data_IF_605903599392
#
_entry.id   IF_605903599392
#
_cell.length_a   1.000
_cell.length_b   1.000
_cell.length_c   1.000
_cell.angle_alpha   90.00
_cell.angle_beta   90.00
_cell.angle_gamma   90.00
#
_symmetry.space_group_name_H-M   'P 1'
#
loop_
_entity.id
_entity.type
_entity.pdbx_description
1 polymer ?
#
# COMPACT_ATOMS: atom_id res chain seq x y z
N UNK A 1 30.62 8.33 5.30
CA UNK A 1 29.10 8.33 5.41
C UNK A 1 29.22 9.86 5.23
N UNK A 2 28.25 10.27 4.65
CA UNK A 2 27.86 12.02 4.37
C UNK A 2 27.28 12.55 5.96
N UNK A 3 26.05 11.18 5.96
CA UNK A 3 25.24 11.80 7.17
C UNK A 3 25.12 10.90 7.94
N UNK A 4 25.31 10.86 10.00
CA UNK A 4 25.28 9.50 10.14
C UNK A 4 23.61 9.24 10.82
N UNK A 5 23.84 7.72 10.93
CA UNK A 5 22.39 7.40 11.31
C UNK A 5 21.83 7.85 12.66
N UNK A 6 20.63 7.77 12.81
CA UNK A 6 20.00 8.30 14.03
C UNK A 6 19.51 6.92 14.56
N UNK A 7 20.41 6.99 15.92
CA UNK A 7 19.52 5.59 16.28
C UNK A 7 18.86 5.99 18.26
N UNK A 8 18.23 5.27 18.74
CA UNK A 8 17.26 5.30 19.91
C UNK A 8 18.58 4.22 20.93
N UNK A 9 18.78 4.29 21.92
CA UNK A 9 18.73 2.90 22.82
C UNK A 9 17.56 2.01 22.51
N UNK A 10 17.87 0.51 22.98
CA UNK A 10 17.33 -0.75 22.61
C UNK A 10 17.79 -1.90 23.00
N UNK A 11 16.78 -1.99 24.55
CA UNK A 11 17.55 -3.24 25.26
C UNK A 11 19.34 -3.16 25.75
N UNK A 12 19.86 -4.01 25.11
CA UNK A 12 21.11 -3.47 25.38
C UNK A 12 22.12 -3.69 24.54
N UNK A 13 21.09 -2.68 22.60
CA UNK A 13 21.67 -2.52 21.98
C UNK A 13 21.16 -0.71 21.41
N UNK A 14 20.81 -0.52 19.96
CA UNK A 14 20.80 0.47 19.32
C UNK A 14 19.26 0.42 18.50
N UNK A 15 18.26 0.34 18.43
CA UNK A 15 17.23 0.36 17.20
C UNK A 15 17.75 2.08 16.29
N UNK A 16 17.74 1.48 14.79
CA UNK A 16 17.74 2.67 14.14
C UNK A 16 16.45 3.61 13.66
N UNK A 17 16.03 4.57 14.01
CA UNK A 17 15.50 5.65 13.82
C UNK A 17 15.23 5.99 12.73
N UNK A 18 16.63 6.82 11.80
CA UNK A 18 16.61 7.21 10.70
C UNK A 18 18.15 6.44 9.83
N UNK A 19 17.59 6.71 8.35
CA UNK A 19 19.00 5.71 8.00
C UNK A 19 19.26 4.29 7.59
N UNK A 20 18.00 3.38 7.32
CA UNK A 20 17.55 2.74 7.27
C UNK A 20 18.46 1.82 6.04
N UNK A 21 18.34 2.28 4.92
CA UNK A 21 18.72 2.26 3.70
C UNK A 21 20.09 1.93 3.89
N UNK A 22 20.82 3.35 4.59
CA UNK A 22 22.12 3.34 4.71
C UNK A 22 22.76 2.20 5.44
N UNK A 23 21.97 1.45 6.39
CA UNK A 23 22.64 0.87 7.47
C UNK A 23 22.19 -0.21 6.30
N UNK A 24 21.70 -1.39 5.68
CA UNK A 24 21.15 -1.98 5.08
C UNK A 24 22.76 -2.28 3.43
N UNK A 25 22.83 -0.37 3.07
CA UNK A 25 24.05 -0.72 2.62
C UNK A 25 25.51 -1.34 2.98
N UNK A 26 25.72 -0.75 4.32
CA UNK A 26 26.39 -0.72 4.94
C UNK A 26 26.58 -2.32 5.27
N UNK A 27 25.71 -2.98 5.68
CA UNK A 27 25.40 -4.53 5.80
C UNK A 27 26.37 -5.42 4.67
N UNK A 28 25.46 -4.81 3.58
CA UNK A 28 26.32 -5.45 2.12
C UNK A 28 27.73 -5.30 1.80
N UNK A 29 27.88 -3.93 2.23
CA UNK A 29 29.37 -3.86 2.20
C UNK A 29 30.37 -4.60 2.89
N UNK A 30 29.77 -4.74 4.55
CA UNK A 30 30.49 -6.06 5.12
C UNK A 30 30.78 -7.49 4.62
N UNK A 31 29.28 -7.60 3.81
CA UNK A 31 29.23 -9.16 3.69
C UNK A 31 29.89 -9.33 2.44
N UNK A 32 30.03 -8.56 1.08
CA UNK A 32 30.68 -8.84 -0.03
C UNK A 32 32.12 -7.95 -0.35
N UNK A 33 32.68 -7.02 0.45
CA UNK A 33 33.92 -6.42 0.72
C UNK A 33 34.49 -5.68 1.85
N UNK A 34 35.09 -7.06 2.80
CA UNK A 34 34.96 -6.80 4.16
C UNK A 34 36.17 -6.10 4.65
N UNK A 35 37.15 -6.54 4.22
CA UNK A 35 38.65 -5.07 3.59
C UNK A 35 38.41 -3.75 3.26
N UNK A 36 37.35 -3.32 2.84
CA UNK A 36 36.36 -2.29 2.32
C UNK A 36 36.04 -1.53 3.30
N UNK A 37 35.14 -2.65 3.97
CA UNK A 37 34.39 -2.16 5.64
C UNK A 37 35.21 -1.82 6.44
N UNK A 38 36.18 -2.90 6.78
CA UNK A 38 37.33 -2.32 7.87
C UNK A 38 37.83 -1.33 7.68
N UNK A 39 38.44 -0.95 6.27
CA UNK A 39 38.83 0.33 6.12
C UNK A 39 38.23 1.87 6.22
N UNK A 40 36.33 1.87 6.13
CA UNK A 40 35.71 3.07 5.88
C UNK A 40 35.46 3.06 7.45
N UNK A 41 34.98 1.82 8.23
CA UNK A 41 34.24 1.88 9.61
C UNK A 41 35.57 1.28 10.80
N UNK A 42 36.66 1.29 10.23
CA UNK A 42 37.75 0.74 12.03
C UNK A 42 37.41 1.41 13.29
N UNK A 43 36.64 2.82 13.07
CA UNK A 43 36.11 2.92 14.73
C UNK A 43 34.70 2.83 14.66
N UNK A 44 33.95 1.80 13.67
CA UNK A 44 32.73 1.50 14.02
C UNK A 44 32.12 2.58 12.97
N UNK A 45 30.60 2.49 13.03
CA UNK A 45 29.70 2.98 11.99
C UNK A 45 28.85 4.48 12.49
N UNK A 46 29.67 5.61 12.06
CA UNK A 46 29.30 6.78 12.74
C UNK A 46 27.31 6.95 13.15
N UNK A 47 27.05 7.21 14.56
CA UNK A 47 25.80 7.26 14.65
C UNK A 47 25.73 8.65 15.43
N UNK A 48 24.48 9.01 15.98
CA UNK A 48 23.36 9.96 16.45
C UNK A 48 22.81 9.11 17.40
N UNK A 49 23.03 9.17 18.52
CA UNK A 49 21.90 8.71 19.82
C UNK A 49 21.26 9.44 20.06
N UNK A 50 20.28 9.32 20.19
CA UNK A 50 18.96 10.34 20.50
C UNK A 50 17.80 9.06 21.86
N UNK A 51 17.63 9.89 23.04
CA UNK A 51 16.73 9.24 23.67
C UNK A 51 15.65 9.89 23.33
N UNK A 52 14.82 8.79 22.69
CA UNK A 52 13.37 8.85 21.83
C UNK A 52 12.38 7.88 22.18
N UNK A 53 11.02 8.23 22.45
CA UNK A 53 10.01 7.93 23.10
C UNK A 53 9.38 6.79 21.79
N UNK A 54 8.68 5.84 21.78
CA UNK A 54 8.34 5.62 20.18
C UNK A 54 7.63 6.13 19.35
N UNK A 55 6.64 6.95 19.68
CA UNK A 55 6.26 8.33 19.00
C UNK A 55 7.21 9.20 18.40
N UNK A 56 7.97 9.45 19.33
CA UNK A 56 9.12 10.50 18.45
C UNK A 56 9.63 10.03 17.85
N UNK A 57 9.87 8.67 18.08
CA UNK A 57 10.50 7.80 17.04
C UNK A 57 10.47 7.88 15.72
N UNK A 58 9.20 7.07 15.54
CA UNK A 58 8.08 7.49 14.69
C UNK A 58 8.25 8.63 13.98
N UNK A 59 8.09 9.73 14.63
CA UNK A 59 7.58 11.18 14.08
C UNK A 59 8.84 11.73 12.97
N UNK A 60 10.04 11.48 14.07
CA UNK A 60 11.17 11.71 13.13
C UNK A 60 11.79 10.80 11.80
N UNK A 61 11.46 9.67 11.84
CA UNK A 61 11.37 8.75 10.79
C UNK A 61 10.09 9.31 9.83
N UNK A 62 8.75 9.32 10.34
CA UNK A 62 8.36 10.17 9.19
C UNK A 62 8.52 11.49 8.90
N UNK A 63 8.81 12.19 9.83
CA UNK A 63 9.31 13.73 9.21
C UNK A 63 10.66 12.98 7.65
N UNK A 64 11.51 12.93 7.83
CA UNK A 64 12.64 12.64 7.24
C UNK A 64 12.06 12.02 5.81
N UNK A 65 11.23 10.77 5.90
CA UNK A 65 10.75 10.32 4.68
C UNK A 65 10.00 10.90 3.77
N UNK A 66 9.12 11.74 4.73
CA UNK A 66 8.01 13.16 3.96
C UNK A 66 8.56 13.70 3.02
N UNK A 67 9.48 14.88 4.01
CA UNK A 67 10.75 15.70 3.31
C UNK A 67 11.19 15.09 2.09
N UNK A 68 11.72 13.65 1.84
CA UNK A 68 12.42 13.12 1.08
C UNK A 68 11.68 12.33 -0.62
N UNK A 69 10.20 12.51 0.00
CA UNK A 69 9.07 12.33 -1.22
C UNK A 69 8.91 10.51 -0.95
N UNK A 70 9.81 9.63 -0.11
CA UNK A 70 9.86 8.48 -0.36
C UNK A 70 9.07 7.27 0.35
N UNK A 71 7.69 7.73 0.84
CA UNK A 71 6.92 7.26 1.01
C UNK A 71 5.89 7.07 0.18
N UNK A 72 4.94 6.01 -0.41
CA UNK A 72 3.95 5.58 -0.87
C UNK A 72 2.76 6.46 -0.30
N UNK A 73 1.33 6.81 -1.22
CA UNK A 73 0.52 7.35 0.38
C UNK A 73 0.11 6.17 1.18
N UNK A 74 0.28 5.03 1.21
CA UNK A 74 -0.35 3.76 1.98
C UNK A 74 0.41 3.98 3.23
N UNK A 75 2.00 3.75 3.20
CA UNK A 75 2.89 3.93 3.85
C UNK A 75 2.65 5.39 4.95
N UNK A 76 2.72 6.36 3.89
CA UNK A 76 2.47 7.98 4.89
C UNK A 76 0.87 8.03 6.14
N UNK A 77 0.21 7.23 5.26
CA UNK A 77 -1.05 7.37 6.08
C UNK A 77 -1.01 6.33 7.09
N UNK A 78 -0.44 4.98 6.91
CA UNK A 78 -0.28 4.05 7.94
C UNK A 78 1.15 4.85 9.56
N UNK A 79 1.70 5.45 8.69
CA UNK A 79 2.55 5.86 10.00
C UNK A 79 1.59 7.12 10.08
N UNK A 80 1.05 7.97 9.96
CA UNK A 80 0.07 8.95 10.71
C UNK A 80 -0.94 8.46 11.52
N UNK A 81 -1.74 7.24 11.15
CA UNK A 81 -2.51 6.48 11.61
C UNK A 81 -1.99 6.20 13.04
N UNK A 82 -0.55 5.53 13.15
CA UNK A 82 -0.01 4.95 13.91
C UNK A 82 0.57 6.24 14.95
N UNK A 83 1.05 6.89 14.46
CA UNK A 83 1.27 8.34 15.59
C UNK A 83 -0.44 8.47 16.75
N UNK A 84 -1.28 8.48 15.98
CA UNK A 84 -2.47 8.75 16.71
C UNK A 84 -2.91 7.93 17.43
N UNK A 85 -2.55 6.66 17.20
CA UNK A 85 -2.66 5.54 18.19
C UNK A 85 -1.79 4.74 19.40
N UNK A 86 -0.84 6.20 19.26
CA UNK A 86 0.30 6.36 20.27
C UNK A 86 -0.24 7.32 21.30
N UNK A 87 -1.67 8.18 21.44
CA UNK A 87 -2.05 9.25 21.86
C UNK A 87 -1.57 10.72 21.01
N UNK A 88 -1.06 10.56 20.29
CA UNK A 88 -0.70 12.02 19.57
C UNK A 88 -1.81 12.66 18.70
N UNK A 89 -2.26 14.00 19.63
CA UNK A 89 -3.52 14.16 18.45
C UNK A 89 -2.84 14.80 17.05
N UNK A 90 -4.38 14.75 16.22
CA UNK A 90 -4.70 14.93 14.94
C UNK A 90 -4.26 16.33 14.79
N UNK A 91 -4.15 16.77 15.57
CA UNK A 91 -3.23 18.54 15.33
C UNK A 91 -2.05 18.46 15.71
N UNK A 92 -1.10 17.91 16.59
CA UNK A 92 0.12 17.95 16.62
C UNK A 92 0.46 17.36 15.52
N UNK A 93 0.08 16.02 15.19
CA UNK A 93 0.77 15.42 13.90
C UNK A 93 0.62 16.17 12.99
N UNK A 94 -0.66 16.91 12.47
CA UNK A 94 -0.81 18.59 11.54
C UNK A 94 0.71 19.61 11.92
N UNK A 95 0.73 19.98 12.58
CA UNK A 95 1.72 20.76 13.12
C UNK A 95 3.08 20.39 12.74
N UNK A 96 3.49 19.05 13.66
CA UNK A 96 4.48 18.78 13.27
C UNK A 96 5.10 18.26 12.48
N UNK A 97 4.63 17.66 11.07
CA UNK A 97 4.70 17.14 10.34
C UNK A 97 4.82 18.00 9.06
N UNK A 98 3.93 19.07 9.12
CA UNK A 98 3.77 20.19 8.22
C UNK A 98 2.83 18.93 6.90
N UNK A 99 1.81 18.44 7.84
CA UNK A 99 0.75 17.80 7.09
C UNK A 99 -0.79 18.48 7.15
N UNK A 100 -1.43 18.06 5.68
CA UNK A 100 -2.73 18.87 5.96
C UNK A 100 -4.26 17.58 7.35
N UNK A 101 -4.53 18.96 8.01
CA UNK A 101 -5.45 18.25 9.30
C UNK A 101 -6.08 16.92 8.50
N UNK A 102 -7.13 17.86 7.79
CA UNK A 102 -8.28 16.97 6.98
C UNK A 102 -7.77 15.69 6.48
N UNK A 103 -6.18 15.54 5.86
CA UNK A 103 -5.65 14.38 5.76
C UNK A 103 -5.31 13.54 6.73
N UNK A 104 -4.97 13.90 7.52
CA UNK A 104 -4.59 12.88 9.09
C UNK A 104 -6.17 12.04 9.49
N UNK A 105 -7.50 13.17 9.83
CA UNK A 105 -8.45 12.73 10.12
C UNK A 105 -8.89 11.55 8.93
N UNK A 106 -8.84 11.93 7.73
CA UNK A 106 -9.15 11.05 6.79
C UNK A 106 -8.47 9.78 6.62
N UNK A 107 -6.96 9.61 7.02
CA UNK A 107 -6.15 8.44 7.44
C UNK A 107 -6.73 7.38 8.64
N UNK A 108 -6.39 8.28 9.26
CA UNK A 108 -7.47 7.74 11.28
C UNK A 108 -8.51 7.19 10.56
N UNK A 109 -9.55 7.74 10.57
CA UNK A 109 -10.75 7.00 9.67
C UNK A 109 -10.73 5.92 9.21
N UNK A 110 -9.99 5.84 8.08
CA UNK A 110 -9.79 4.87 7.19
C UNK A 110 -8.76 3.27 8.06
N UNK A 111 -7.92 3.72 8.82
CA UNK A 111 -6.96 2.66 9.41
C UNK A 111 -8.26 2.06 10.54
N UNK A 112 -9.15 2.69 11.66
CA UNK A 112 -9.87 2.97 12.45
C UNK A 112 -10.32 1.75 11.44
N UNK A 113 -11.12 1.84 10.47
CA UNK A 113 -12.26 1.20 9.38
C UNK A 113 -11.37 -0.23 9.22
N UNK A 114 -10.11 -0.80 8.88
CA UNK A 114 -9.45 -1.42 8.73
C UNK A 114 -8.88 -2.30 9.75
N UNK A 115 -9.15 -1.88 10.84
CA UNK A 115 -9.33 -2.43 12.30
C UNK A 115 -9.95 -3.03 12.43
N UNK A 116 -11.35 -2.79 12.23
CA UNK A 116 -12.56 -3.21 12.52
C UNK A 116 -13.06 -4.41 11.62
N UNK A 117 -12.11 -4.34 10.99
CA UNK A 117 -12.20 -6.00 9.77
C UNK A 117 -10.69 -6.73 9.28
N UNK A 118 -9.96 -6.48 10.62
CA UNK A 118 -8.73 -7.02 10.96
C UNK A 118 -8.98 -8.31 10.51
N UNK A 119 -9.91 -9.08 11.55
CA UNK A 119 -9.84 -10.93 11.68
C UNK A 119 -9.81 -11.84 10.47
N UNK A 120 -10.13 -10.73 9.13
CA UNK A 120 -10.65 -11.22 7.90
C UNK A 120 -9.09 -10.98 7.04
N UNK A 121 -9.10 -9.40 7.11
CA UNK A 121 -7.38 -9.59 6.57
C UNK A 121 -6.17 -9.88 6.80
N UNK A 122 -5.69 -10.15 6.02
CA UNK A 122 -3.88 -10.76 5.96
C UNK A 122 -3.14 -9.53 6.92
N UNK A 123 -2.68 -9.17 8.11
CA UNK A 123 -1.41 -8.93 8.03
C UNK A 123 -0.34 -9.05 7.15
N UNK A 124 0.24 -7.61 6.56
CA UNK A 124 1.55 -7.34 5.53
C UNK A 124 2.46 -7.57 6.60
N UNK A 125 2.96 -8.45 6.66
CA UNK A 125 4.55 -8.69 6.96
C UNK A 125 5.55 -8.55 5.78
N UNK A 126 6.70 -7.09 5.81
CA UNK A 126 7.81 -6.99 4.78
C UNK A 126 8.43 -7.86 4.88
N UNK A 127 9.06 -8.42 3.75
CA UNK A 127 10.15 -9.03 3.77
C UNK A 127 9.91 -11.24 3.67
N UNK A 128 8.44 -11.28 3.57
CA UNK A 128 8.45 -12.69 3.64
C UNK A 128 8.16 -13.22 2.23
N UNK A 129 8.63 -14.55 2.36
CA UNK A 129 8.01 -15.32 0.85
C UNK A 129 6.57 -15.40 1.14
N UNK A 130 5.53 -15.20 -0.02
CA UNK A 130 4.33 -15.61 -0.12
C UNK A 130 4.20 -17.18 0.23
N UNK A 131 3.92 -17.13 1.75
CA UNK A 131 2.92 -18.52 1.86
C UNK A 131 1.97 -18.68 1.29
N UNK A 132 1.63 -19.79 0.97
CA UNK A 132 0.18 -20.02 0.64
C UNK A 132 -0.77 -19.67 1.49
N UNK A 133 -1.44 -18.42 1.51
CA UNK A 133 -2.61 -17.88 2.05
C UNK A 133 -3.96 -18.90 2.63
N UNK A 134 -3.96 -19.08 3.99
CA UNK A 134 -5.18 -19.51 4.67
C UNK A 134 -6.14 -19.13 3.60
N UNK A 135 -7.09 -19.85 3.04
CA UNK A 135 -8.38 -19.85 2.01
C UNK A 135 -9.82 -18.77 2.82
N UNK A 136 -9.61 -17.71 3.89
CA UNK A 136 -10.33 -17.01 4.58
C UNK A 136 -9.57 -15.75 5.32
N UNK A 137 -8.43 -15.56 4.30
CA UNK A 137 -8.17 -13.87 4.54
C UNK A 137 -7.39 -13.13 3.03
N UNK A 138 -8.24 -11.86 3.37
CA UNK A 138 -8.08 -10.61 2.08
C UNK A 138 -6.77 -10.04 2.24
N UNK A 139 -6.17 -9.69 1.19
CA UNK A 139 -4.75 -8.65 0.79
C UNK A 139 -5.22 -7.40 1.84
N UNK A 140 -4.80 -6.83 2.93
CA UNK A 140 -4.33 -5.91 3.38
C UNK A 140 -4.66 -4.84 2.07
N UNK A 141 -3.37 -4.75 1.41
CA UNK A 141 -3.37 -3.70 0.46
C UNK A 141 -4.32 -3.33 -0.55
N UNK A 142 -5.09 -4.62 -0.63
CA UNK A 142 -6.44 -4.33 -1.73
C UNK A 142 -7.64 -3.28 -0.57
N UNK A 143 -7.59 -4.54 0.41
CA UNK A 143 -8.55 -3.73 1.26
C UNK A 143 -8.59 -2.22 1.70
N UNK A 144 -6.98 -2.03 1.81
CA UNK A 144 -7.48 -0.22 2.00
C UNK A 144 -7.73 0.45 0.79
N UNK A 145 -7.75 -0.14 -0.47
CA UNK A 145 -8.48 0.07 -1.87
C UNK A 145 -9.45 0.93 -1.96
N UNK A 146 -10.29 -0.62 -1.38
CA UNK A 146 -11.74 -0.71 -1.33
C UNK A 146 -12.36 0.33 -0.46
N UNK A 147 -11.80 -0.16 0.87
CA UNK A 147 -12.09 1.10 1.58
C UNK A 147 -11.91 2.61 1.72
N UNK A 148 -11.02 2.86 0.98
CA UNK A 148 -10.58 4.52 0.41
C UNK A 148 -12.30 4.75 -0.76
N UNK A 149 -12.65 3.48 -1.63
CA UNK A 149 -13.08 4.04 -2.30
C UNK A 149 -14.40 3.87 -1.33
N UNK A 150 -14.60 3.36 -0.53
CA UNK A 150 -16.05 3.62 0.22
C UNK A 150 -16.41 4.77 1.34
N UNK A 151 -14.98 5.59 1.28
CA UNK A 151 -14.72 6.39 2.21
C UNK A 151 -15.11 7.79 0.92
N UNK A 152 -14.82 7.39 0.39
CA UNK A 152 -14.62 8.55 -0.86
C UNK A 152 -16.36 8.97 -1.08
N UNK A 153 -16.77 7.67 -1.54
CA UNK A 153 -18.56 7.47 -1.60
C UNK A 153 -19.10 8.45 -0.67
N UNK A 154 -19.16 8.16 0.88
CA UNK A 154 -19.57 8.36 1.96
C UNK A 154 -19.07 9.64 2.18
N UNK A 155 -18.24 10.05 1.98
CA UNK A 155 -17.98 11.82 2.16
C UNK A 155 -18.70 12.40 0.89
N UNK A 156 -19.12 12.22 -0.05
CA UNK A 156 -20.08 12.41 -1.15
C UNK A 156 -21.32 12.08 -0.99
N UNK A 157 -21.93 11.54 0.28
CA UNK A 157 -23.01 11.45 0.58
C UNK A 157 -24.28 10.70 -0.21
N UNK A 158 -23.25 9.11 -0.43
CA UNK A 158 -23.71 8.38 -1.03
C UNK A 158 -23.91 7.04 -0.25
N UNK A 159 -23.37 7.16 0.50
CA UNK A 159 -23.22 5.84 1.65
C UNK A 159 -23.70 6.00 2.85
N UNK A 160 -24.61 6.04 3.86
CA UNK A 160 -25.26 5.94 5.16
C UNK A 160 -24.45 5.51 5.72
N UNK A 161 -23.81 3.81 5.54
CA UNK A 161 -23.60 3.34 6.70
C UNK A 161 -22.06 2.46 5.80
N UNK A 162 -21.10 3.52 5.93
CA UNK A 162 -19.63 3.07 5.26
C UNK A 162 -19.49 1.63 5.84
N UNK A 163 -19.50 1.66 7.15
CA UNK A 163 -18.96 0.45 8.01
C UNK A 163 -19.28 -0.85 7.64
N UNK A 164 -20.73 -0.55 7.66
CA UNK A 164 -21.32 -1.97 6.65
C UNK A 164 -20.84 -2.53 5.63
N UNK A 165 -20.83 -1.68 4.60
CA UNK A 165 -20.54 -2.07 3.07
C UNK A 165 -19.33 -2.52 3.22
N UNK A 166 -18.37 -1.97 4.10
CA UNK A 166 -16.76 -2.18 4.62
C UNK A 166 -16.59 -3.76 4.96
N UNK A 167 -17.73 -3.99 5.56
CA UNK A 167 -17.69 -5.72 6.51
C UNK A 167 -18.07 -6.36 5.41
N UNK A 168 -19.30 -6.24 4.77
CA UNK A 168 -19.87 -7.25 4.31
C UNK A 168 -18.55 -7.32 2.63
N UNK A 169 -18.46 -6.59 2.38
CA UNK A 169 -17.44 -6.62 1.10
C UNK A 169 -15.96 -7.60 1.56
N UNK A 170 -15.27 -7.37 2.81
CA UNK A 170 -14.47 -8.13 3.11
C UNK A 170 -14.50 -9.22 3.93
N UNK A 171 -16.12 -9.94 4.22
CA UNK A 171 -16.12 -11.14 4.55
C UNK A 171 -16.24 -11.99 2.85
N UNK A 172 -17.29 -11.34 2.10
CA UNK A 172 -17.41 -12.13 0.80
C UNK A 172 -16.36 -12.23 -0.06
N UNK A 173 -15.48 -11.16 0.23
CA UNK A 173 -14.01 -10.85 -0.69
C UNK A 173 -13.04 -12.51 0.00
N UNK A 174 -13.25 -12.51 1.07
CA UNK A 174 -12.41 -13.44 2.60
C UNK A 174 -13.11 -14.81 1.68
N UNK A 175 -14.46 -15.13 1.78
CA UNK A 175 -15.07 -16.20 1.03
C UNK A 175 -15.05 -17.08 -0.06
N UNK A 176 -14.66 -15.53 -1.26
CA UNK A 176 -14.30 -15.93 -2.37
C UNK A 176 -13.39 -16.39 -2.56
N UNK A 177 -12.27 -15.41 -2.02
CA UNK A 177 -10.80 -15.63 -1.80
C UNK A 177 -10.01 -14.91 -2.75
N UNK A 178 -10.49 -13.76 -3.02
CA UNK A 178 -10.49 -12.43 -3.98
C UNK A 178 -8.76 -12.28 -3.77
N UNK A 179 -8.12 -11.63 -4.92
CA UNK A 179 -6.55 -11.71 -5.23
C UNK A 179 -6.68 -10.35 -4.75
N UNK A 180 -5.36 -9.69 -4.81
CA UNK A 180 -4.57 -7.80 -4.41
C UNK A 180 -5.32 -7.71 -5.78
N UNK A 181 -5.01 -7.65 -6.79
CA UNK A 181 -5.93 -7.31 -8.18
C UNK A 181 -7.63 -7.52 -8.59
N UNK A 182 -8.07 -8.52 -7.87
CA UNK A 182 -9.59 -8.27 -8.15
C UNK A 182 -10.27 -7.45 -6.92
N UNK A 183 -9.36 -6.82 -5.45
CA UNK A 183 -9.92 -6.19 -4.73
C UNK A 183 -9.58 -4.55 -5.66
N UNK A 184 -8.86 -4.54 -6.21
CA UNK A 184 -8.30 -3.10 -7.07
C UNK A 184 -9.66 -2.64 -8.05
N UNK A 185 -9.46 -3.80 -8.66
CA UNK A 185 -11.26 -3.54 -10.15
C UNK A 185 -12.06 -3.66 -8.89
N UNK A 186 -12.65 -4.16 -8.14
CA UNK A 186 -13.53 -3.92 -7.08
C UNK A 186 -13.66 -2.08 -6.54
N UNK A 187 -12.26 -1.75 -6.11
CA UNK A 187 -12.20 -0.28 -5.56
C UNK A 187 -12.72 0.60 -6.57
N UNK A 188 -11.97 -0.06 -8.04
CA UNK A 188 -12.14 0.91 -8.86
C UNK A 188 -13.61 1.18 -9.56
N UNK A 189 -14.76 -0.44 -9.75
CA UNK A 189 -15.94 0.13 -9.58
C UNK A 189 -16.82 0.50 -8.96
N UNK A 190 -16.60 0.54 -7.99
CA UNK A 190 -17.35 0.99 -6.35
C UNK A 190 -17.19 2.78 -7.25
N UNK A 191 -16.09 3.28 -7.47
CA UNK A 191 -15.86 4.82 -7.42
C UNK A 191 -16.33 5.16 -9.21
N UNK A 192 -16.40 4.38 -9.91
CA UNK A 192 -17.00 4.28 -11.58
C UNK A 192 -18.47 4.57 -11.32
N UNK A 193 -19.26 3.09 -10.56
CA UNK A 193 -20.82 2.71 -10.34
C UNK A 193 -21.23 3.03 -8.50
N UNK A 194 -21.29 3.99 -8.12
CA UNK A 194 -21.45 4.24 -6.94
C UNK A 194 -22.49 3.59 -6.24
N UNK A 195 -23.77 2.83 -7.14
CA UNK A 195 -24.85 2.38 -7.24
C UNK A 195 -24.52 0.81 -6.30
N UNK A 196 -23.19 0.07 -7.13
CA UNK A 196 -22.85 -1.12 -6.77
C UNK A 196 -22.37 -1.19 -5.22
N UNK A 197 -22.39 -0.26 -4.29
CA UNK A 197 -22.26 -0.55 -2.76
C UNK A 197 -23.46 -0.88 -2.60
N UNK A 198 -24.36 -0.28 -2.83
CA UNK A 198 -26.06 -0.62 -2.17
C UNK A 198 -25.57 -2.51 -2.68
N UNK A 199 -25.35 -3.36 -3.34
CA UNK A 199 -25.18 -4.77 -3.92
C UNK A 199 -23.93 -5.15 -3.68
N UNK A 200 -22.70 -5.14 -2.82
CA UNK A 200 -21.59 -5.56 -2.80
C UNK A 200 -21.93 -7.18 -3.36
N UNK A 201 -23.24 -8.48 -2.91
CA UNK A 201 -22.46 -9.12 -3.58
C UNK A 201 -22.65 -9.28 -4.40
N UNK A 202 -23.34 -8.79 -5.62
CA UNK A 202 -23.18 -8.82 -7.09
C UNK A 202 -22.24 -8.39 -7.40
N UNK A 203 -21.37 -7.52 -6.57
CA UNK A 203 -20.17 -6.91 -7.37
C UNK A 203 -18.87 -7.86 -6.98
N UNK A 204 -19.35 -8.33 -5.81
CA UNK A 204 -17.81 -9.41 -5.64
C UNK A 204 -18.43 -10.68 -6.45
N UNK A 205 -19.50 -11.03 -7.22
CA UNK A 205 -19.62 -12.38 -7.69
C UNK A 205 -19.11 -12.05 -9.09
N UNK A 206 -19.94 -10.67 -10.20
CA UNK A 206 -18.94 -10.79 -11.15
C UNK A 206 -17.32 -10.26 -10.81
N UNK A 207 -17.06 -10.02 -10.40
CA UNK A 207 -15.65 -9.98 -10.37
C UNK A 207 -14.91 -11.27 -9.91
N UNK A 208 -15.11 -12.34 -9.26
CA UNK A 208 -15.17 -13.39 -8.48
C UNK A 208 -16.02 -14.32 -10.35
N UNK A 209 -16.23 -14.44 -10.79
CA UNK A 209 -16.46 -14.65 -12.10
C UNK A 209 -15.92 -14.71 -13.31
N UNK A 210 -15.35 -13.42 -13.03
CA UNK A 210 -14.25 -12.89 -14.18
C UNK A 210 -12.29 -13.82 -14.10
N UNK A 211 -12.63 -14.65 -14.37
CA UNK A 211 -11.08 -16.00 -13.90
C UNK A 211 -10.26 -14.75 -14.59
N UNK A 212 -9.65 -14.11 -13.58
CA UNK A 212 -8.24 -12.93 -13.91
C UNK A 212 -7.29 -13.94 -13.58
N UNK A 213 -6.21 -14.21 -14.82
CA UNK A 213 -4.73 -14.92 -14.35
C UNK A 213 -4.13 -13.82 -14.53
N UNK A 214 -2.87 -13.93 -13.43
CA UNK A 214 -1.69 -13.08 -13.60
C UNK A 214 -0.66 -13.30 -14.20
N UNK A 215 -0.31 -12.28 -15.65
CA UNK A 215 0.94 -13.26 -15.70
C UNK A 215 1.84 -12.35 -16.70
N UNK A 216 3.35 -12.33 -15.82
CA UNK A 216 4.56 -11.60 -16.43
C UNK A 216 4.50 -11.72 -17.78
N UNK A 217 4.29 -10.94 -18.37
CA UNK A 217 4.69 -11.01 -20.00
C UNK A 217 5.81 -9.75 -20.40
N UNK A 218 6.78 -10.35 -21.29
CA UNK A 218 7.85 -9.43 -21.08
C UNK A 218 7.45 -9.49 -22.94
N UNK A 219 6.89 -7.75 -23.15
CA UNK A 219 6.74 -7.28 -24.29
C UNK A 219 8.01 -6.17 -24.84
N UNK A 220 8.17 -6.53 -25.85
CA UNK A 220 8.62 -5.20 -26.77
C UNK A 220 8.12 -3.81 -26.80
N UNK A 221 9.26 -2.71 -26.87
CA UNK A 221 9.30 -1.31 -26.18
C UNK A 221 7.94 -0.76 -26.88
N UNK A 222 7.85 -0.66 -28.42
CA UNK A 222 6.75 -0.47 -29.81
C UNK A 222 5.65 -1.01 -29.14
N UNK A 223 5.35 -2.13 -28.85
CA UNK A 223 3.89 -2.78 -28.19
C UNK A 223 3.52 -1.92 -27.19
N UNK A 224 4.58 -1.38 -25.92
CA UNK A 224 4.52 -0.67 -25.16
C UNK A 224 3.93 0.46 -25.53
N UNK A 225 5.00 1.11 -26.37
CA UNK A 225 4.78 2.60 -26.59
C UNK A 225 3.18 2.76 -27.26
N UNK A 226 2.79 1.40 -28.03
CA UNK A 226 1.43 1.34 -28.65
C UNK A 226 0.01 1.01 -27.62
N UNK A 227 0.19 0.31 -26.62
CA UNK A 227 -0.32 0.29 -25.64
C UNK A 227 -1.11 1.61 -24.80
N UNK A 228 0.60 2.38 -24.55
CA UNK A 228 0.24 3.66 -23.86
C UNK A 228 -0.20 4.73 -24.30
N UNK A 229 -0.43 4.38 -25.71
CA UNK A 229 -0.94 5.54 -26.58
C UNK A 229 -2.52 5.12 -26.67
N UNK A 230 -3.00 4.26 -26.90
CA UNK A 230 -4.06 3.60 -26.65
C UNK A 230 -4.79 3.63 -25.39
N UNK A 231 -4.08 3.34 -24.22
CA UNK A 231 -4.78 3.80 -22.96
C UNK A 231 -5.15 5.02 -22.65
N UNK A 232 -3.84 6.33 -23.37
CA UNK A 232 -4.12 7.40 -22.51
C UNK A 232 -5.34 8.16 -23.65
N UNK A 233 -5.83 7.58 -24.90
CA UNK A 233 -6.86 8.04 -25.68
C UNK A 233 -7.80 7.78 -25.38
N UNK A 234 -8.24 6.14 -24.31
CA UNK A 234 -9.52 6.17 -23.38
C UNK A 234 -9.62 6.08 -22.50
N UNK A 235 -8.68 6.92 -21.52
CA UNK A 235 -8.97 7.16 -20.26
C UNK A 235 -8.41 5.54 -19.56
N UNK A 236 -8.01 4.80 -20.14
CA UNK A 236 -7.72 3.51 -19.92
C UNK A 236 -6.39 3.07 -18.63
N UNK A 237 -6.12 2.32 -17.68
CA UNK A 237 -4.88 1.75 -17.66
C UNK A 237 -3.97 0.59 -18.48
N UNK A 238 -2.77 1.00 -18.22
CA UNK A 238 -2.19 0.06 -19.59
C UNK A 238 -2.78 -1.41 -19.50
N UNK A 239 -2.92 -2.35 -18.11
CA UNK A 239 -3.54 -3.38 -18.80
C UNK A 239 -4.90 -3.53 -18.95
N UNK A 240 -5.81 -2.84 -18.70
CA UNK A 240 -7.02 -2.52 -19.44
C UNK A 240 -7.04 -2.54 -20.87
N UNK A 241 -6.26 -1.55 -21.44
CA UNK A 241 -5.88 -1.44 -23.05
C UNK A 241 -5.49 -2.30 -23.45
N UNK A 242 -4.46 -3.39 -22.91
CA UNK A 242 -4.10 -4.58 -23.38
C UNK A 242 -5.10 -5.80 -23.51
N UNK A 243 -5.90 -5.82 -22.45
CA UNK A 243 -6.77 -6.82 -22.46
C UNK A 243 -8.05 -6.45 -23.38
N UNK A 244 -8.09 -4.86 -23.49
CA UNK A 244 -8.70 -4.64 -24.56
C UNK A 244 -8.74 -5.22 -25.75
N UNK A 245 -7.13 -5.01 -26.55
CA UNK A 245 -6.31 -5.13 -27.78
C UNK A 245 -6.72 -6.47 -27.67
N UNK A 246 -6.02 -7.24 -26.96
CA UNK A 246 -5.85 -8.82 -27.13
C UNK A 246 -7.75 -9.78 -27.34
N UNK A 247 -8.62 -9.12 -26.54
CA UNK A 247 -9.61 -9.44 -26.97
C UNK A 247 -10.69 -9.12 -27.93
N UNK A 248 -10.30 -8.16 -28.38
CA UNK A 248 -10.81 -7.73 -30.35
C UNK A 248 -9.91 -8.33 -31.03
N UNK A 249 -8.82 -8.67 -30.84
CA UNK A 249 -7.93 -9.60 -31.62
C UNK A 249 -8.16 -11.03 -32.02
N UNK A 250 -8.35 -11.37 -30.56
CA UNK A 250 -9.29 -13.10 -30.60
C UNK A 250 -10.21 -12.75 -31.15
N UNK A 251 -11.35 -12.08 -30.83
CA UNK A 251 -12.34 -12.10 -31.56
C UNK A 251 -12.53 -11.76 -33.07
N UNK A 252 -11.97 -11.11 -33.48
CA UNK A 252 -11.66 -10.63 -34.91
C UNK A 252 -10.88 -12.31 -35.00
N UNK A 253 -9.89 -12.91 -34.69
CA UNK A 253 -9.84 -14.48 -35.42
C UNK A 253 -10.68 -15.23 -34.94
N UNK A 254 -11.33 -15.20 -33.96
CA UNK A 254 -12.68 -16.23 -33.92
C UNK A 254 -14.09 -16.58 -35.38
N UNK A 255 -13.95 -14.82 -35.72
CA UNK A 255 -14.80 -14.39 -36.66
C UNK A 255 -14.55 -15.05 -38.11
N UNK A 256 -12.81 -15.18 -38.31
CA UNK A 256 -12.48 -15.56 -39.46
C UNK A 256 -11.64 -16.87 -39.38
N UNK A 257 -12.25 -17.77 -38.79
CA UNK A 257 -11.98 -19.49 -38.65
C UNK A 257 -13.56 -19.88 -38.88
#
# INVERSE_FOLDING_TARGET
LLHPLIVRPEGSGYGVVCGRMRLEAIRLLQKEKPEVFKKLFSQGIPCVVKELSDAEALELSLSENLRQNTLTPEERGRGLARLYEMGVSEEEIAARLQVELEEIKRFVRLYARLREIAPVVAESKPGRPRETKPKKRVSRTGMVKVVRAIEDLAARGVLREPEEVVRKIADLAAERGLSTSELDILARRLREKPELAQTPEKLVEEISAEEMVERVVLLKRHVVEYVEAWASERGLTFSEALNEIISEYISLKKAAA
#
